data_IF_824468135529
#
_entry.id   IF_824468135529
#
_cell.length_a   1.000
_cell.length_b   1.000
_cell.length_c   1.000
_cell.angle_alpha   90.00
_cell.angle_beta   90.00
_cell.angle_gamma   90.00
#
_symmetry.space_group_name_H-M   'P 1'
#
loop_
_entity.id
_entity.type
_entity.pdbx_description
1 polymer ?
#
# COMPACT_ATOMS: atom_id res chain seq x y z
N UNK A 1 11.64 15.29 32.70
CA UNK A 1 11.13 13.76 32.01
C UNK A 1 10.27 14.10 30.83
N UNK A 2 11.37 13.51 29.32
CA UNK A 2 10.97 14.03 28.52
C UNK A 2 9.95 12.61 27.98
N UNK A 3 9.13 12.73 28.11
CA UNK A 3 8.10 11.68 26.83
C UNK A 3 8.66 11.67 25.60
N UNK A 4 9.19 10.08 25.72
CA UNK A 4 9.22 9.95 24.08
C UNK A 4 8.29 9.80 23.54
N UNK A 5 8.25 10.48 22.10
CA UNK A 5 7.41 10.48 21.03
C UNK A 5 7.20 9.42 20.44
N UNK A 6 6.02 8.28 21.16
CA UNK A 6 4.99 7.48 20.84
C UNK A 6 5.75 7.65 18.80
N UNK A 7 6.03 6.68 18.35
CA UNK A 7 6.13 5.88 17.28
C UNK A 7 4.95 6.41 16.41
N UNK A 8 5.36 7.30 15.17
CA UNK A 8 4.36 8.18 14.37
C UNK A 8 2.96 7.47 14.07
N UNK A 9 2.39 7.32 13.64
CA UNK A 9 1.10 6.33 13.45
C UNK A 9 1.43 5.87 11.77
N UNK A 10 0.98 4.65 11.97
CA UNK A 10 1.19 4.07 10.47
C UNK A 10 1.37 4.73 9.64
N UNK A 11 2.04 5.16 8.74
CA UNK A 11 1.97 5.75 6.76
C UNK A 11 0.83 4.91 6.52
N UNK A 12 0.38 5.46 5.67
CA UNK A 12 -1.12 4.85 4.77
C UNK A 12 -0.49 4.34 3.98
N UNK A 13 0.91 3.95 3.48
CA UNK A 13 1.41 3.03 2.57
C UNK A 13 1.52 1.74 3.87
N UNK A 14 1.53 1.65 4.87
CA UNK A 14 1.13 0.18 5.57
C UNK A 14 0.10 -0.09 6.24
N UNK A 15 -0.73 1.07 6.58
CA UNK A 15 -2.03 0.41 6.72
C UNK A 15 -2.69 -0.37 5.74
N UNK A 16 -2.64 0.71 4.67
CA UNK A 16 -3.34 0.09 2.94
C UNK A 16 -2.82 -1.34 2.78
N UNK A 17 -1.55 -1.80 3.23
CA UNK A 17 -0.60 -2.56 2.51
C UNK A 17 -1.28 -3.65 3.98
N UNK A 18 -1.75 -3.55 4.95
CA UNK A 18 -1.99 -4.59 6.04
C UNK A 18 -3.93 -4.70 5.56
N UNK A 19 -4.51 -3.63 5.25
CA UNK A 19 -6.06 -3.95 4.64
C UNK A 19 -5.74 -4.83 3.62
N UNK A 20 -4.87 -4.33 2.83
CA UNK A 20 -5.23 -5.40 1.60
C UNK A 20 -4.70 -6.97 1.88
N UNK A 21 -4.12 -7.12 2.72
CA UNK A 21 -3.51 -8.38 2.77
C UNK A 21 -4.71 -9.07 3.39
N UNK A 22 -5.78 -8.74 4.35
CA UNK A 22 -6.61 -9.08 5.18
C UNK A 22 -8.25 -9.41 4.28
N UNK A 23 -8.20 -8.56 2.92
CA UNK A 23 -8.72 -8.21 1.99
C UNK A 23 -8.54 -9.63 1.33
N UNK A 24 -7.44 -9.94 0.85
CA UNK A 24 -7.05 -11.04 -0.18
C UNK A 24 -7.01 -12.03 0.51
N UNK A 25 -7.46 -12.64 2.33
CA UNK A 25 -7.74 -13.41 2.37
C UNK A 25 -9.35 -13.47 2.95
N UNK A 26 -10.08 -12.70 2.59
CA UNK A 26 -11.04 -12.75 2.65
C UNK A 26 -11.52 -12.89 1.43
N UNK A 27 -10.87 -12.95 0.41
CA UNK A 27 -11.26 -12.88 -1.09
C UNK A 27 -12.33 -12.17 -1.84
N UNK A 28 -11.70 -10.84 -1.07
CA UNK A 28 -12.84 -9.35 -1.49
C UNK A 28 -11.74 -8.66 -2.86
N UNK A 29 -12.49 -8.18 -3.84
CA UNK A 29 -11.91 -7.45 -5.25
C UNK A 29 -12.82 -6.77 -5.15
N UNK A 30 -13.41 -6.34 -5.00
CA UNK A 30 -14.48 -4.65 -5.25
C UNK A 30 -14.32 -4.13 -3.71
N UNK A 31 -14.62 -2.70 -3.62
CA UNK A 31 -13.94 -2.31 -2.42
C UNK A 31 -13.71 -0.42 -2.84
N UNK A 32 -14.52 0.40 -1.64
CA UNK A 32 -14.09 1.74 -1.66
C UNK A 32 -13.50 1.62 -0.17
N UNK A 33 -12.47 2.39 0.03
CA UNK A 33 -11.93 2.52 1.25
C UNK A 33 -11.85 3.52 1.88
N UNK A 34 -12.58 4.05 2.94
CA UNK A 34 -12.34 5.50 3.35
C UNK A 34 -11.25 5.66 3.99
N UNK A 35 -10.78 6.80 4.40
CA UNK A 35 -9.42 7.42 5.25
C UNK A 35 -10.05 8.32 6.22
N UNK A 36 -10.57 8.04 7.39
CA UNK A 36 -10.53 8.60 8.53
C UNK A 36 -9.72 9.62 9.35
N UNK A 37 -9.68 10.22 10.23
CA UNK A 37 -8.55 10.65 11.23
C UNK A 37 -7.94 9.29 12.23
N UNK A 38 -8.93 8.71 12.22
CA UNK A 38 -8.35 7.15 13.54
C UNK A 38 -9.04 5.90 12.75
N UNK A 39 -9.47 5.77 11.72
CA UNK A 39 -10.01 4.74 11.48
C UNK A 39 -9.99 4.64 9.93
N UNK A 40 -9.92 3.48 9.18
CA UNK A 40 -10.53 3.06 7.69
C UNK A 40 -11.66 2.59 8.03
N UNK A 41 -12.78 2.85 6.79
CA UNK A 41 -13.72 2.32 6.50
C UNK A 41 -13.59 1.18 4.92
N UNK A 42 -14.23 0.09 4.70
CA UNK A 42 -14.02 -0.52 3.74
C UNK A 42 -15.22 -0.98 3.54
N UNK A 43 -16.12 -0.08 2.58
CA UNK A 43 -17.38 -0.78 1.83
C UNK A 43 -16.74 -1.66 0.50
N UNK A 44 -17.16 -2.84 0.45
CA UNK A 44 -16.76 -3.88 -0.01
C UNK A 44 -18.00 -4.78 -0.50
N UNK A 45 -17.75 -5.51 -1.48
CA UNK A 45 -19.09 -6.42 -2.20
C UNK A 45 -18.40 -7.83 -2.16
N UNK A 46 -19.07 -9.08 -1.71
CA UNK A 46 -19.13 -10.35 -1.96
C UNK A 46 -19.31 -10.79 -3.44
N UNK A 47 -17.96 -10.74 -3.80
CA UNK A 47 -18.34 -11.24 -5.72
C UNK A 47 -18.97 -12.65 -5.85
N UNK A 48 -20.40 -12.69 -5.36
CA UNK A 48 -21.09 -13.97 -6.31
C UNK A 48 -22.19 -13.77 -6.68
N UNK A 49 -22.94 -14.20 -7.69
CA UNK A 49 -24.66 -14.08 -7.71
C UNK A 49 -25.53 -14.34 -6.39
N UNK A 50 -26.90 -14.30 -6.37
CA UNK A 50 -27.31 -13.66 -7.05
C UNK A 50 -28.02 -11.74 -6.73
N UNK A 51 -27.07 -11.34 -5.82
CA UNK A 51 -26.39 -9.97 -5.69
C UNK A 51 -25.35 -9.90 -4.59
N UNK A 52 -24.32 -8.67 -4.80
CA UNK A 52 -23.89 -8.56 -3.47
C UNK A 52 -24.21 -8.08 -2.75
N UNK A 53 -23.74 -9.52 -1.63
CA UNK A 53 -23.95 -8.54 -0.20
C UNK A 53 -22.89 -7.57 -0.11
N UNK A 54 -23.27 -6.41 0.27
CA UNK A 54 -22.57 -5.36 0.89
C UNK A 54 -21.79 -5.78 2.39
N UNK A 55 -21.03 -5.63 2.27
CA UNK A 55 -20.04 -5.65 3.55
C UNK A 55 -19.08 -4.35 4.16
N UNK A 56 -18.92 -3.84 5.08
CA UNK A 56 -18.29 -2.34 5.67
C UNK A 56 -17.27 -3.05 6.51
N UNK A 57 -16.03 -2.73 6.41
CA UNK A 57 -15.13 -3.63 7.50
C UNK A 57 -14.80 -2.19 8.08
N UNK A 58 -14.52 -2.05 9.35
CA UNK A 58 -13.60 -0.75 10.13
C UNK A 58 -12.53 -2.10 10.93
N UNK A 59 -11.61 -0.83 10.35
CA UNK A 59 -10.24 -0.73 10.85
C UNK A 59 -9.36 -0.11 11.69
N UNK A 60 -10.33 0.16 13.06
CA UNK A 60 -9.11 1.34 13.52
C UNK A 60 -7.43 0.71 13.61
N UNK A 61 -7.16 1.93 14.41
CA UNK A 61 -5.09 1.78 14.11
C UNK A 61 -4.32 0.54 15.21
N UNK A 62 -5.31 0.29 15.84
CA UNK A 62 -4.96 -0.80 16.59
C UNK A 62 -4.93 -2.20 16.02
N UNK A 63 -6.51 -2.02 15.29
CA UNK A 63 -6.15 -3.48 14.37
C UNK A 63 -5.50 -3.69 13.49
N UNK A 64 -5.08 -2.50 12.41
CA UNK A 64 -3.99 -2.54 11.98
C UNK A 64 -2.75 -3.01 12.26
N UNK A 65 -2.42 -2.57 13.29
CA UNK A 65 -1.13 -2.93 14.23
C UNK A 65 -1.48 -4.55 14.70
N UNK A 66 -2.35 -4.75 15.14
CA UNK A 66 -2.72 -5.91 15.41
C UNK A 66 -2.61 -7.18 14.52
N UNK A 67 -3.34 -6.69 13.20
CA UNK A 67 -3.08 -7.91 11.67
C UNK A 67 -1.93 -7.15 11.14
N UNK A 68 -0.96 -6.45 11.01
CA UNK A 68 0.53 -6.16 10.34
C UNK A 68 1.25 -7.46 11.74
N UNK A 69 1.54 -7.20 12.65
CA UNK A 69 2.04 -8.22 13.59
C UNK A 69 1.73 -9.52 13.17
N UNK A 70 0.44 -9.70 13.45
CA UNK A 70 0.20 -11.60 12.79
C UNK A 70 0.75 -11.49 11.46
N UNK A 71 0.96 -11.04 10.53
CA UNK A 71 0.84 -11.01 8.75
C UNK A 71 2.53 -11.27 8.88
N UNK A 72 3.18 -10.38 9.79
CA UNK A 72 4.72 -10.59 10.19
C UNK A 72 5.25 -11.81 10.82
N UNK A 73 4.20 -12.56 11.56
CA UNK A 73 4.52 -13.93 12.20
C UNK A 73 3.95 -15.10 11.65
N UNK A 74 3.17 -14.83 10.10
CA UNK A 74 2.93 -15.97 9.64
C UNK A 74 3.90 -15.72 8.31
N UNK A 75 4.52 -14.21 8.02
CA UNK A 75 5.45 -14.31 6.73
C UNK A 75 6.86 -14.84 7.00
N UNK A 76 7.40 -14.79 8.22
CA UNK A 76 8.36 -15.61 8.49
C UNK A 76 8.41 -17.04 8.71
N UNK A 77 7.53 -17.87 8.29
CA UNK A 77 7.47 -19.05 7.83
C UNK A 77 7.14 -19.38 6.25
N UNK A 78 6.31 -18.25 5.58
CA UNK A 78 6.03 -18.60 3.72
C UNK A 78 6.85 -17.56 3.20
N UNK A 79 7.88 -17.36 3.05
CA UNK A 79 8.74 -16.46 2.34
C UNK A 79 9.07 -17.10 0.93
N UNK A 80 8.07 -17.13 -0.02
CA UNK A 80 8.08 -17.16 -1.37
C UNK A 80 7.63 -16.20 -2.06
N UNK A 81 7.89 -15.25 -2.87
CA UNK A 81 7.36 -14.56 -3.63
C UNK A 81 5.91 -13.85 -3.72
N UNK A 82 6.11 -12.82 -2.83
CA UNK A 82 4.76 -11.87 -3.03
C UNK A 82 4.69 -11.71 -4.19
N UNK A 83 3.45 -11.78 -4.96
CA UNK A 83 2.98 -11.19 -6.55
C UNK A 83 2.84 -9.77 -6.31
N UNK A 84 3.66 -9.25 -7.49
CA UNK A 84 4.05 -7.77 -7.63
C UNK A 84 2.63 -7.24 -7.97
N UNK A 85 1.96 -7.57 -8.31
CA UNK A 85 0.61 -7.11 -8.79
C UNK A 85 -0.46 -7.61 -7.92
N UNK A 86 -0.28 -8.31 -6.41
CA UNK A 86 -1.30 -8.28 -5.26
C UNK A 86 -1.76 -7.12 -4.68
N UNK A 87 -3.03 -7.05 -4.32
CA UNK A 87 -3.99 -6.49 -3.85
C UNK A 87 -2.98 -5.61 -2.96
N UNK A 88 -2.45 -6.53 -2.02
CA UNK A 88 -1.57 -5.66 -0.74
C UNK A 88 -0.41 -4.79 -1.56
N UNK A 89 0.08 -5.22 -2.19
CA UNK A 89 1.31 -3.94 -2.94
C UNK A 89 0.91 -3.25 -3.64
N UNK A 90 -0.59 -3.34 -4.39
CA UNK A 90 -0.77 -2.16 -4.94
C UNK A 90 -1.18 -1.01 -4.04
N UNK A 91 -1.83 -1.74 -2.98
CA UNK A 91 -2.21 -0.75 -1.85
C UNK A 91 -1.40 -0.21 -1.52
N UNK A 92 -0.28 -0.11 -1.33
CA UNK A 92 0.70 0.01 -0.78
C UNK A 92 1.71 0.50 -1.44
N UNK A 93 1.29 0.28 -2.78
CA UNK A 93 2.37 1.81 -3.47
C UNK A 93 1.09 3.31 -3.75
N UNK A 94 0.27 2.77 -3.69
CA UNK A 94 -1.03 4.15 -3.51
C UNK A 94 -0.40 4.53 -2.28
N UNK A 95 -0.41 3.96 -0.93
CA UNK A 95 -0.51 5.13 0.27
C UNK A 95 1.12 5.41 0.31
N UNK A 96 2.28 4.83 -1.07
CA UNK A 96 3.50 5.66 -0.81
C UNK A 96 3.77 6.67 -1.97
N UNK A 97 2.65 6.64 -3.05
CA UNK A 97 2.83 7.17 -3.88
C UNK A 97 1.58 8.70 -3.43
N UNK A 98 1.13 8.65 -2.17
CA UNK A 98 -0.03 9.86 -1.67
C UNK A 98 1.21 10.45 -0.45
N UNK A 99 1.71 9.40 0.19
CA UNK A 99 2.89 9.98 1.12
C UNK A 99 4.43 10.86 0.36
N UNK A 100 4.65 10.14 -0.83
CA UNK A 100 5.53 11.23 -1.68
C UNK A 100 5.51 12.56 -1.77
N UNK A 101 3.80 12.79 -2.10
CA UNK A 101 3.66 14.11 -2.81
C UNK A 101 3.25 14.81 -1.02
N UNK A 102 3.37 14.33 -0.16
CA UNK A 102 3.17 14.76 1.15
C UNK A 102 1.12 15.82 1.62
N UNK A 103 0.33 14.93 0.71
CA UNK A 103 -0.33 15.01 0.36
C UNK A 103 -1.36 13.96 1.63
N UNK A 104 -2.50 14.38 1.79
CA UNK A 104 -3.71 13.92 2.93
C UNK A 104 -4.19 12.75 2.10
N UNK A 105 -4.32 11.45 2.36
CA UNK A 105 -5.76 9.98 1.51
C UNK A 105 -6.51 10.35 1.94
N UNK A 106 -7.68 10.20 0.94
CA UNK A 106 -9.26 10.51 1.43
C UNK A 106 -10.05 8.99 1.49
N UNK A 107 -9.61 8.77 0.03
CA UNK A 107 -10.56 7.32 -0.62
C UNK A 107 -9.28 6.51 -1.65
N UNK A 108 -9.62 5.06 -1.37
CA UNK A 108 -9.36 4.86 -2.89
C UNK A 108 -10.50 3.48 -3.04
N UNK A 109 -10.52 3.54 -4.45
CA UNK A 109 -11.93 2.74 -4.80
C UNK A 109 -11.35 2.13 -5.92
N UNK A 110 -11.61 0.77 -6.78
CA UNK A 110 -11.85 0.23 -7.21
C UNK A 110 -13.43 -0.37 -8.19
N UNK A 111 -14.10 0.51 -7.53
CA UNK A 111 -15.58 0.17 -7.67
C UNK A 111 -16.04 0.20 -9.12
N UNK A 112 -14.86 0.99 -9.96
CA UNK A 112 -15.54 1.30 -11.33
C UNK A 112 -14.95 0.41 -12.22
N UNK A 113 -14.06 -0.41 -11.59
CA UNK A 113 -12.79 -1.34 -12.59
C UNK A 113 -14.14 -2.21 -13.07
N UNK A 114 -13.24 -2.91 -13.86
CA UNK A 114 -14.24 -3.63 -14.51
C UNK A 114 -12.83 -4.94 -15.59
N UNK A 115 -13.10 -5.98 -15.79
CA UNK A 115 -12.14 -6.96 -16.32
C UNK A 115 -11.53 -6.46 -17.34
N UNK A 116 -12.38 -5.65 -18.49
CA UNK A 116 -11.27 -5.08 -19.66
C UNK A 116 -10.94 -3.83 -19.45
N UNK A 117 -11.15 -3.09 -18.54
CA UNK A 117 -10.33 -1.69 -18.36
C UNK A 117 -10.26 -1.71 -16.69
N UNK A 118 -9.48 -2.04 -16.18
CA UNK A 118 -8.97 -1.99 -14.47
C UNK A 118 -8.83 -0.15 -14.32
N UNK A 119 -9.41 -0.17 -13.41
CA UNK A 119 -9.05 1.29 -12.86
C UNK A 119 -9.42 1.40 -11.68
N UNK A 120 -8.62 2.26 -10.82
CA UNK A 120 -8.54 2.99 -9.40
C UNK A 120 -8.42 4.14 -9.10
N UNK A 121 -9.20 4.69 -8.83
CA UNK A 121 -9.81 6.13 -8.09
C UNK A 121 -9.11 6.31 -6.92
N UNK A 122 -8.40 6.87 -6.61
CA UNK A 122 -7.54 7.44 -5.50
C UNK A 122 -7.78 9.15 -5.44
N UNK A 123 -8.24 9.61 -4.05
CA UNK A 123 -8.47 10.67 -3.64
C UNK A 123 -8.00 11.66 -2.91
N UNK A 124 -7.34 12.33 -2.80
CA UNK A 124 -6.76 12.88 -2.06
C UNK A 124 -6.24 14.09 -1.59
N UNK A 125 -5.81 14.89 -0.88
CA UNK A 125 -5.93 16.96 -0.58
C UNK A 125 -4.46 17.02 -0.45
N UNK A 126 -4.47 17.96 -0.99
CA UNK A 126 -2.90 18.44 -1.05
C UNK A 126 -2.34 19.04 -0.34
N UNK A 127 -1.74 19.68 0.16
CA UNK A 127 -0.88 20.84 0.76
C UNK A 127 -1.29 22.16 1.53
N UNK A 128 -2.03 22.23 0.09
CA UNK A 128 -2.65 23.11 -0.77
C UNK A 128 -3.89 23.33 -0.09
N UNK A 129 -4.93 22.50 0.57
CA UNK A 129 -6.01 22.06 0.55
C UNK A 129 -6.69 21.64 -0.31
N UNK A 130 -6.36 21.35 -1.52
CA UNK A 130 -6.97 21.12 -3.11
C UNK A 130 -7.46 20.26 -2.69
N UNK A 131 -8.49 19.58 -2.81
CA UNK A 131 -9.01 18.06 -3.32
C UNK A 131 -9.01 17.45 -4.76
N UNK A 132 -8.39 16.79 -4.85
CA UNK A 132 -7.39 15.86 -6.49
C UNK A 132 -8.37 14.80 -6.55
N UNK A 133 -8.60 14.03 -7.61
CA UNK A 133 -9.16 12.72 -7.74
C UNK A 133 -8.50 12.03 -8.77
N UNK A 134 -8.32 11.36 -8.68
CA UNK A 134 -7.01 10.48 -9.38
C UNK A 134 -6.90 9.22 -10.25
N UNK A 135 -7.77 9.35 -11.49
CA UNK A 135 -8.15 7.54 -11.71
C UNK A 135 -6.90 7.06 -12.55
N UNK A 136 -6.37 6.27 -12.19
CA UNK A 136 -5.47 4.79 -13.12
C UNK A 136 -5.67 3.77 -13.52
N UNK A 137 -5.09 4.21 -14.30
CA UNK A 137 -5.46 2.66 -15.71
C UNK A 137 -4.56 2.06 -15.43
N UNK A 138 -4.66 0.48 -16.32
CA UNK A 138 -3.82 -0.50 -16.24
C UNK A 138 -2.48 -0.05 -16.29
N UNK A 139 -1.72 0.88 -17.02
CA UNK A 139 -0.56 1.01 -17.39
C UNK A 139 -0.23 1.85 -16.66
N UNK A 140 -1.12 2.94 -15.71
CA UNK A 140 -0.43 3.87 -14.66
C UNK A 140 -0.59 2.87 -13.11
N UNK A 141 -1.31 1.71 -12.84
CA UNK A 141 -1.41 0.89 -12.26
C UNK A 141 -0.03 0.36 -12.00
N UNK A 142 0.38 -0.32 -13.17
CA UNK A 142 1.45 -1.05 -13.33
C UNK A 142 2.72 0.12 -12.83
N UNK A 143 3.00 0.87 -13.67
CA UNK A 143 4.06 1.89 -13.24
C UNK A 143 3.77 1.81 -11.83
N UNK A 144 2.67 2.54 -11.09
CA UNK A 144 2.73 2.88 -9.65
C UNK A 144 3.17 1.59 -8.54
N UNK A 145 3.49 -0.03 -9.13
CA UNK A 145 3.56 -1.20 -8.42
C UNK A 145 5.19 -1.12 -8.69
N UNK A 146 5.66 -0.56 -10.22
CA UNK A 146 6.98 -0.78 -10.40
C UNK A 146 7.61 0.30 -9.30
N UNK A 147 7.18 1.52 -9.53
CA UNK A 147 8.14 2.45 -9.30
C UNK A 147 8.31 2.39 -7.52
N UNK A 148 7.63 1.43 -6.70
CA UNK A 148 8.28 1.17 -5.37
C UNK A 148 9.15 0.07 -5.26
N UNK A 149 9.69 -1.01 -6.34
CA UNK A 149 10.19 -1.55 -6.67
C UNK A 149 12.13 -1.42 -6.70
N UNK A 150 11.84 0.17 -7.35
CA UNK A 150 12.83 0.91 -7.77
C UNK A 150 13.65 1.71 -6.38
N UNK A 151 12.65 2.11 -5.71
CA UNK A 151 12.75 2.49 -4.44
C UNK A 151 13.44 1.70 -3.21
N UNK A 152 13.05 0.15 -4.00
CA UNK A 152 13.98 -0.57 -2.75
C UNK A 152 15.34 -0.81 -3.17
N UNK A 153 15.60 -0.96 -4.73
CA UNK A 153 16.84 -1.55 -5.53
C UNK A 153 17.23 0.13 -5.22
N UNK A 154 17.56 1.34 -4.73
CA UNK A 154 18.25 2.28 -4.96
C UNK A 154 18.82 2.57 -3.63
N UNK A 155 18.59 1.48 -2.49
CA UNK A 155 18.80 1.41 -1.07
C UNK A 155 19.76 0.09 -0.98
N UNK A 156 19.85 -0.45 -2.35
CA UNK A 156 20.82 -1.56 -2.55
C UNK A 156 22.70 -1.34 -3.20
N UNK A 157 22.17 -0.19 -4.34
CA UNK A 157 23.25 0.30 -4.85
C UNK A 157 23.97 1.80 -4.36
N UNK A 158 24.20 1.60 -3.28
CA UNK A 158 25.08 2.59 -2.64
C UNK A 158 26.17 2.18 -1.62
N UNK A 159 26.29 1.13 -1.66
CA UNK A 159 27.40 -0.09 -1.14
C UNK A 159 28.50 -0.77 -1.14
N UNK A 160 28.39 -0.50 -2.72
CA UNK A 160 29.53 -1.30 -3.76
C UNK A 160 30.50 -0.39 -4.23
N UNK A 161 30.82 0.74 -3.84
CA UNK A 161 32.04 1.14 -4.49
C UNK A 161 32.73 1.24 -3.29
N UNK A 162 33.48 0.25 -2.89
CA UNK A 162 34.24 -0.36 -2.26
C UNK A 162 35.81 -1.39 -2.57
N UNK A 163 35.11 -1.94 -3.72
CA UNK A 163 36.49 -2.47 -4.50
C UNK A 163 36.45 -2.13 -5.58
N UNK A 164 37.38 -1.44 -5.15
CA UNK A 164 38.49 -1.27 -6.39
C UNK A 164 39.06 -0.16 -6.14
N UNK A 165 40.84 -0.83 -4.85
CA UNK A 165 41.93 -0.34 -5.12
C UNK A 165 43.20 -1.68 -5.56
N UNK A 166 43.25 -1.38 -6.69
CA UNK A 166 44.70 -1.93 -7.24
C UNK A 166 45.76 -1.82 -6.07
N UNK A 167 46.26 -3.09 -6.02
CA UNK A 167 47.43 -2.99 -5.11
C UNK A 167 48.61 -3.38 -6.64
N UNK A 168 49.33 -2.38 -7.04
CA UNK A 168 50.33 -2.30 -8.03
C UNK A 168 51.30 -2.30 -6.99
N UNK A 169 52.03 -3.82 -7.19
CA UNK A 169 52.94 -4.20 -6.28
C UNK A 169 54.62 -3.99 -7.68
N UNK A 170 55.02 -3.10 -7.18
CA UNK A 170 56.62 -2.70 -7.91
C UNK A 170 57.08 -4.41 -7.69
N UNK A 171 57.86 -4.72 -8.43
CA UNK A 171 59.71 -5.40 -8.76
C UNK A 171 59.81 -5.18 -10.14
#
# INVERSE_FOLDING_TARGET
>A
MVQATKKSGNSYSEALRTIGQDLELRSIKTFLIRCEAHLYIVEAGYQSPPAPTPVTLHYTLDDIEHLDREARERNDRDSAVKDLLSLSQLLWAIGSYVTSKGARLLSVSNSASTAKMPVIKIEYETVQGDRVVDDRTGSAIYELCVSVYKLRGTSSIDNHARYTRFHALSS
#
